data_IF_949237613121
#
_entry.id   IF_949237613121
#
_cell.length_a   1.000
_cell.length_b   1.000
_cell.length_c   1.000
_cell.angle_alpha   90.00
_cell.angle_beta   90.00
_cell.angle_gamma   90.00
#
_symmetry.space_group_name_H-M   'P 1'
#
loop_
_entity.id
_entity.type
_entity.pdbx_description
1 polymer ?
#
# COMPACT_ATOMS: atom_id res chain seq x y z
N UNK A 1 -5.49 4.01 13.78
CA UNK A 1 -5.83 3.57 15.28
C UNK A 1 -5.03 4.51 16.42
N UNK A 2 -5.24 4.25 17.37
CA UNK A 2 -4.68 5.04 18.71
C UNK A 2 -3.59 4.42 18.86
N UNK A 3 -2.49 4.23 19.34
CA UNK A 3 -1.29 4.33 19.89
C UNK A 3 -1.71 3.55 21.35
N UNK A 4 -1.07 2.20 21.71
CA UNK A 4 -1.33 1.78 22.80
C UNK A 4 -1.24 2.47 23.91
N UNK A 5 -1.41 2.62 24.79
CA UNK A 5 -0.96 3.30 26.03
C UNK A 5 0.06 3.33 26.44
N UNK A 6 0.69 1.64 26.56
CA UNK A 6 2.12 1.55 27.05
C UNK A 6 2.92 1.41 26.45
N UNK A 7 2.34 1.58 24.89
CA UNK A 7 3.83 2.07 23.76
C UNK A 7 3.73 3.18 23.63
N UNK A 8 2.77 4.06 23.99
CA UNK A 8 2.81 6.00 23.88
C UNK A 8 4.16 5.94 24.95
N UNK A 9 4.05 5.18 26.32
CA UNK A 9 4.07 5.42 27.25
C UNK A 9 5.91 5.25 27.20
N UNK A 10 5.93 4.30 26.56
CA UNK A 10 7.64 3.89 26.38
C UNK A 10 8.27 4.45 25.49
N UNK A 11 7.60 5.39 24.04
CA UNK A 11 7.95 6.51 23.53
C UNK A 11 8.08 7.78 24.22
N UNK A 12 7.65 7.85 24.55
CA UNK A 12 7.40 9.73 25.83
C UNK A 12 8.66 9.09 27.00
N UNK A 13 8.73 7.92 27.70
CA UNK A 13 10.26 7.87 28.35
C UNK A 13 11.27 7.89 27.80
N UNK A 14 11.82 7.66 26.43
CA UNK A 14 13.07 7.41 25.88
C UNK A 14 13.69 5.82 26.21
N UNK A 15 13.21 5.54 26.99
CA UNK A 15 13.80 4.16 28.15
C UNK A 15 14.10 3.20 26.09
N UNK A 16 15.47 2.42 26.37
CA UNK A 16 15.37 1.04 26.07
C UNK A 16 14.51 -0.28 25.98
N UNK A 17 13.90 -0.77 25.27
CA UNK A 17 13.74 -2.05 25.80
C UNK A 17 14.31 -3.63 26.71
N UNK A 18 15.73 -2.94 26.42
CA UNK A 18 16.52 -3.80 27.11
C UNK A 18 16.80 -3.30 28.51
N UNK A 19 16.68 -1.95 28.74
CA UNK A 19 17.18 -1.34 30.14
C UNK A 19 16.50 -2.35 31.47
N UNK A 20 15.48 -3.31 31.29
CA UNK A 20 15.01 -3.90 32.40
C UNK A 20 13.71 -2.86 33.00
N UNK A 21 13.37 -1.50 32.91
CA UNK A 21 12.60 -0.68 33.52
C UNK A 21 11.41 -0.50 32.43
N UNK A 22 11.38 -1.40 31.63
CA UNK A 22 9.89 -1.76 30.96
C UNK A 22 9.79 -2.70 31.03
N UNK A 23 8.31 -2.80 31.27
CA UNK A 23 7.46 -3.91 31.33
C UNK A 23 6.96 -4.07 29.76
N UNK A 24 7.68 -4.91 28.89
CA UNK A 24 7.83 -5.43 27.26
C UNK A 24 6.42 -6.57 27.34
N UNK A 25 6.50 -7.18 28.24
CA UNK A 25 5.15 -8.07 28.51
C UNK A 25 3.88 -7.29 28.65
N UNK A 26 3.53 -6.23 28.93
CA UNK A 26 2.52 -5.00 29.28
C UNK A 26 1.99 -4.57 28.09
N UNK A 27 3.46 -4.19 27.05
CA UNK A 27 3.47 -3.43 25.69
C UNK A 27 2.84 -4.54 25.04
N UNK A 28 3.25 -5.85 24.81
CA UNK A 28 3.09 -6.41 23.69
C UNK A 28 1.77 -7.38 24.21
N UNK A 29 0.96 -7.68 25.68
CA UNK A 29 -0.34 -7.99 25.18
C UNK A 29 -1.24 -6.74 25.39
N UNK A 30 -1.20 -5.72 24.87
CA UNK A 30 -1.83 -4.84 24.53
C UNK A 30 -2.14 -4.71 22.87
N UNK A 31 -0.88 -5.32 22.23
CA UNK A 31 -0.85 -5.42 20.72
C UNK A 31 -1.56 -7.06 20.44
N UNK A 32 -1.62 -7.96 21.82
CA UNK A 32 -2.39 -8.73 21.19
C UNK A 32 -3.83 -8.49 20.98
N UNK A 33 -4.38 -8.42 19.61
CA UNK A 33 -5.65 -8.61 19.23
C UNK A 33 -6.02 -9.97 18.64
N UNK A 34 -6.62 -10.83 19.09
CA UNK A 34 -7.17 -12.13 18.80
C UNK A 34 -7.43 -12.23 17.26
N UNK A 35 -8.63 -11.00 16.94
CA UNK A 35 -8.96 -10.49 16.02
C UNK A 35 -7.83 -9.57 14.51
N UNK A 36 -6.74 -9.72 14.97
CA UNK A 36 -6.13 -8.95 14.18
C UNK A 36 -4.28 -10.36 13.87
N UNK A 37 -4.45 -11.00 15.27
CA UNK A 37 -3.18 -11.98 15.14
C UNK A 37 -3.68 -13.39 14.64
N UNK A 38 -4.81 -13.33 14.42
CA UNK A 38 -5.11 -14.73 13.61
C UNK A 38 -5.71 -14.74 11.79
N UNK A 39 -5.13 -15.69 11.16
CA UNK A 39 -5.51 -15.72 9.55
C UNK A 39 -7.02 -16.41 9.69
N UNK A 40 -8.17 -15.16 9.20
CA UNK A 40 -9.29 -16.04 9.40
C UNK A 40 -9.62 -16.14 7.89
N UNK A 41 -10.50 -17.69 7.81
CA UNK A 41 -10.96 -18.25 6.41
C UNK A 41 -12.47 -16.84 6.40
N UNK A 42 -12.70 -16.50 4.94
CA UNK A 42 -13.57 -16.11 4.61
C UNK A 42 -14.51 -16.74 3.43
N UNK A 43 -15.20 -17.12 3.46
CA UNK A 43 -15.92 -18.15 2.26
C UNK A 43 -16.43 -17.14 1.53
N UNK A 44 -16.94 -16.10 0.83
CA UNK A 44 -17.20 -15.48 0.02
C UNK A 44 -16.28 -14.09 0.12
N UNK A 45 -15.57 -14.52 -0.99
CA UNK A 45 -14.82 -13.13 -1.25
C UNK A 45 -16.03 -11.82 -1.78
N UNK A 46 -15.64 -10.82 -1.37
CA UNK A 46 -16.08 -9.64 -2.24
C UNK A 46 -15.70 -9.30 -3.64
N UNK A 47 -17.13 -8.93 -4.53
CA UNK A 47 -16.59 -8.56 -5.78
C UNK A 47 -15.43 -7.44 -6.13
N UNK A 48 -14.67 -7.96 -6.92
CA UNK A 48 -13.87 -6.26 -7.06
C UNK A 48 -14.29 -5.52 -8.45
N UNK A 49 -14.21 -4.52 -8.06
CA UNK A 49 -14.74 -2.99 -8.66
C UNK A 49 -13.60 -2.30 -8.47
N UNK A 50 -13.92 -1.34 -10.05
CA UNK A 50 -13.23 -0.23 -10.12
C UNK A 50 -14.13 0.99 -11.08
N UNK A 51 -13.72 1.76 -10.63
CA UNK A 51 -14.74 3.04 -11.40
C UNK A 51 -13.83 4.51 -11.39
N UNK A 52 -13.70 5.37 -12.80
CA UNK A 52 -13.52 6.35 -12.59
C UNK A 52 -14.23 7.28 -13.58
N UNK A 53 -14.36 9.19 -12.86
CA UNK A 53 -14.69 9.91 -13.13
C UNK A 53 -13.75 10.93 -13.74
N UNK A 54 -13.93 11.62 -14.94
CA UNK A 54 -13.41 12.82 -15.65
C UNK A 54 -14.38 13.49 -15.86
N UNK A 55 -13.84 14.70 -15.99
CA UNK A 55 -14.87 16.09 -16.30
C UNK A 55 -13.74 17.32 -16.46
N UNK A 56 -14.13 17.79 -17.35
CA UNK A 56 -13.25 19.27 -17.72
C UNK A 56 -14.11 20.19 -18.11
N UNK A 57 -13.71 21.48 -18.25
CA UNK A 57 -14.10 22.20 -19.06
C UNK A 57 -13.17 24.06 -19.23
N UNK A 58 -13.40 24.66 -20.52
CA UNK A 58 -12.96 25.47 -20.81
C UNK A 58 -13.52 26.84 -20.96
N UNK A 59 -13.22 27.61 -20.47
CA UNK A 59 -14.25 29.00 -20.62
C UNK A 59 -12.87 30.33 -21.53
N UNK A 60 -13.42 30.82 -22.40
CA UNK A 60 -12.71 31.88 -23.04
C UNK A 60 -12.95 33.21 -22.13
N UNK A 61 -12.25 33.98 -21.77
CA UNK A 61 -12.13 35.26 -21.12
C UNK A 61 -11.66 36.35 -22.31
N UNK A 62 -11.64 37.40 -21.68
CA UNK A 62 -11.68 38.71 -22.65
C UNK A 62 -9.94 38.65 -22.98
N UNK A 63 -8.81 38.71 -21.92
CA UNK A 63 -7.41 38.13 -22.61
C UNK A 63 -6.89 36.98 -22.62
N UNK A 64 -7.63 35.78 -22.80
CA UNK A 64 -7.46 34.42 -22.88
C UNK A 64 -8.45 33.45 -22.30
N UNK A 65 -7.67 32.04 -22.29
CA UNK A 65 -8.52 30.76 -22.18
C UNK A 65 -7.91 30.06 -20.79
N UNK A 66 -9.00 30.09 -20.19
CA UNK A 66 -8.89 28.97 -19.13
C UNK A 66 -9.51 27.76 -18.43
N UNK A 67 -8.56 26.74 -18.95
CA UNK A 67 -8.81 25.43 -18.96
C UNK A 67 -8.47 24.51 -17.57
N UNK A 68 -10.06 23.58 -16.88
CA UNK A 68 -9.83 23.29 -16.19
C UNK A 68 -10.01 21.44 -15.97
N UNK A 69 -9.27 20.75 -15.35
CA UNK A 69 -9.89 19.43 -15.58
C UNK A 69 -9.31 19.07 -14.44
N UNK A 70 -10.66 18.02 -14.25
CA UNK A 70 -10.24 16.62 -12.93
C UNK A 70 -10.91 15.44 -13.06
N UNK A 71 -10.13 14.41 -12.48
CA UNK A 71 -9.81 12.84 -12.36
C UNK A 71 -10.13 12.37 -11.13
N UNK A 72 -10.73 11.02 -11.16
CA UNK A 72 -10.66 10.90 -9.87
C UNK A 72 -11.26 9.19 -10.30
N UNK A 73 -10.32 8.33 -9.12
CA UNK A 73 -10.60 6.91 -9.35
C UNK A 73 -10.13 6.29 -8.66
N UNK A 74 -11.38 4.92 -8.54
CA UNK A 74 -10.99 4.05 -6.89
C UNK A 74 -11.12 2.45 -8.09
N UNK A 75 -10.24 1.91 -7.32
CA UNK A 75 -10.21 0.36 -7.57
C UNK A 75 -9.86 -0.82 -6.04
N UNK A 76 -11.00 -1.57 -6.03
CA UNK A 76 -10.99 -2.55 -4.94
C UNK A 76 -10.80 -4.00 -5.97
N UNK A 77 -9.81 -4.33 -5.61
CA UNK A 77 -9.55 -6.08 -5.98
C UNK A 77 -8.81 -6.94 -4.93
N UNK A 78 -9.66 -8.48 -4.94
CA UNK A 78 -9.43 -9.49 -4.05
C UNK A 78 -8.59 -10.56 -4.79
N UNK A 79 -7.32 -10.94 -4.55
CA UNK A 79 -6.79 -12.30 -5.48
C UNK A 79 -6.28 -12.88 -4.54
N UNK A 80 -6.58 -14.33 -4.78
CA UNK A 80 -6.46 -15.70 -3.60
C UNK A 80 -5.34 -16.59 -4.86
N UNK A 81 -4.27 -16.88 -4.49
CA UNK A 81 -3.85 -17.85 -5.41
C UNK A 81 -2.97 -19.10 -4.23
N UNK A 82 -2.85 -20.24 -4.99
CA UNK A 82 -2.43 -21.26 -4.19
C UNK A 82 -1.08 -21.63 -4.64
N UNK A 83 0.24 -21.78 -4.45
CA UNK A 83 1.72 -21.49 -4.28
C UNK A 83 1.98 -23.01 -3.70
N UNK A 84 2.93 -23.72 -4.48
CA UNK A 84 4.44 -24.43 -4.27
C UNK A 84 5.04 -24.02 -4.13
N UNK A 85 5.62 -23.90 -3.16
CA UNK A 85 7.36 -23.17 -2.33
C UNK A 85 8.00 -24.40 -2.18
N UNK A 86 8.97 -24.26 -2.94
CA UNK A 86 10.04 -25.67 -2.84
C UNK A 86 11.75 -24.96 -2.47
N UNK A 87 12.19 -25.28 -1.70
CA UNK A 87 13.58 -24.74 -2.01
C UNK A 87 14.78 -26.37 -2.31
N UNK A 88 15.26 -26.47 -2.98
CA UNK A 88 16.38 -27.73 -2.91
C UNK A 88 17.27 -27.52 -1.40
N UNK A 89 18.21 -28.36 -1.31
CA UNK A 89 19.26 -28.79 -0.44
C UNK A 89 20.59 -28.71 -0.86
N UNK A 90 20.07 -29.25 -2.39
CA UNK A 90 21.09 -29.94 -3.10
C UNK A 90 20.88 -29.19 -4.57
N UNK A 91 22.40 -29.62 -5.64
CA UNK A 91 22.20 -28.98 -6.46
C UNK A 91 21.58 -30.15 -7.39
N UNK A 92 21.76 -31.28 -7.23
CA UNK A 92 21.01 -32.33 -7.72
C UNK A 92 19.43 -32.59 -7.49
N UNK A 93 19.19 -31.72 -6.88
CA UNK A 93 17.54 -31.68 -5.92
C UNK A 93 17.07 -32.91 -5.78
N UNK A 94 17.76 -33.64 -5.58
CA UNK A 94 17.00 -34.78 -4.79
C UNK A 94 16.26 -34.77 -3.53
N UNK A 95 17.00 -33.59 -2.92
CA UNK A 95 16.41 -33.47 -1.35
C UNK A 95 15.61 -31.55 -1.94
N UNK A 96 14.68 -31.79 -1.01
CA UNK A 96 13.89 -29.97 -0.68
C UNK A 96 14.65 -30.32 1.34
N UNK A 97 15.15 -28.58 1.02
CA UNK A 97 15.06 -28.24 2.50
C UNK A 97 13.86 -27.83 2.89
N UNK A 98 13.08 -27.09 1.70
CA UNK A 98 11.68 -26.31 1.96
C UNK A 98 10.17 -26.94 1.10
N UNK A 99 9.65 -27.87 2.06
CA UNK A 99 8.14 -27.90 0.91
C UNK A 99 6.78 -27.47 1.44
N UNK A 100 6.71 -26.35 1.18
CA UNK A 100 5.19 -25.46 1.72
C UNK A 100 4.05 -25.56 0.94
N UNK A 101 2.94 -25.66 0.94
CA UNK A 101 1.91 -25.41 0.52
C UNK A 101 1.55 -24.07 0.66
N UNK A 102 1.31 -22.90 0.33
CA UNK A 102 1.04 -22.03 0.52
C UNK A 102 0.04 -21.23 -0.05
N UNK A 103 -1.38 -20.34 0.98
CA UNK A 103 -2.09 -19.84 0.47
C UNK A 103 -2.19 -18.61 0.85
N UNK A 104 -2.06 -17.75 -0.30
CA UNK A 104 -1.57 -15.98 -0.06
C UNK A 104 -3.11 -15.36 -0.70
N UNK A 105 -3.91 -14.74 0.18
CA UNK A 105 -4.48 -13.64 -0.12
C UNK A 105 -4.19 -12.11 0.09
N UNK A 106 -4.84 -11.65 -0.87
CA UNK A 106 -4.42 -9.84 -1.38
C UNK A 106 -5.31 -9.22 -1.37
N UNK A 107 -5.72 -8.06 -1.03
CA UNK A 107 -6.62 -6.99 -1.20
C UNK A 107 -5.96 -5.60 -1.78
N UNK A 108 -5.95 -5.42 -2.62
CA UNK A 108 -5.76 -4.14 -3.12
C UNK A 108 -6.78 -2.82 -2.96
N UNK A 109 -6.12 -1.91 -2.39
CA UNK A 109 -7.07 -0.81 -2.62
C UNK A 109 -5.89 0.58 -2.85
N UNK A 110 -6.69 0.91 -4.62
CA UNK A 110 -6.10 2.19 -5.37
C UNK A 110 -6.96 3.25 -5.21
N UNK A 111 -6.77 4.53 -4.60
CA UNK A 111 -7.63 5.87 -4.75
C UNK A 111 -6.91 6.46 -5.65
N UNK A 112 -7.10 7.59 -6.64
CA UNK A 112 -6.24 8.80 -7.51
C UNK A 112 -6.95 9.65 -7.88
N UNK A 113 -6.09 10.65 -7.92
CA UNK A 113 -7.23 11.75 -8.10
C UNK A 113 -6.24 12.64 -8.55
N UNK A 114 -6.88 13.32 -9.75
CA UNK A 114 -5.92 14.42 -10.66
C UNK A 114 -6.55 16.09 -10.80
N UNK A 115 -6.22 17.05 -10.28
CA UNK A 115 -6.82 18.12 -10.72
C UNK A 115 -5.23 19.18 -11.53
N UNK A 116 -6.28 19.80 -12.49
CA UNK A 116 -5.22 20.65 -13.56
C UNK A 116 -6.06 21.69 -13.62
N UNK A 117 -5.03 23.19 -13.77
CA UNK A 117 -5.95 24.57 -14.24
C UNK A 117 -4.54 24.80 -14.89
N UNK A 118 -5.29 25.62 -16.05
CA UNK A 118 -4.28 25.77 -17.28
C UNK A 118 -4.77 27.40 -17.80
N UNK A 119 -4.29 28.33 -17.63
CA UNK A 119 -4.29 29.57 -18.27
C UNK A 119 -3.54 29.92 -19.35
N UNK A 120 -4.16 30.43 -20.35
CA UNK A 120 -3.51 30.93 -21.57
C UNK A 120 -3.72 32.46 -22.41
N UNK A 121 -2.84 33.14 -22.39
CA UNK A 121 -3.47 34.51 -22.37
C UNK A 121 -2.01 35.33 -23.55
N UNK A 122 -2.49 36.13 -24.03
CA UNK A 122 -1.32 37.11 -24.91
C UNK A 122 -0.97 36.11 -26.35
N UNK A 123 -0.01 36.22 -26.21
CA UNK A 123 0.63 35.61 -27.62
C UNK A 123 1.13 34.42 -27.35
N UNK A 124 0.64 33.37 -27.19
CA UNK A 124 1.36 32.35 -26.75
C UNK A 124 1.51 31.64 -25.13
N UNK A 125 1.42 32.92 -24.05
CA UNK A 125 1.57 32.58 -22.79
C UNK A 125 0.99 31.71 -21.72
N UNK A 126 1.17 30.49 -21.51
CA UNK A 126 0.80 30.01 -20.99
C UNK A 126 1.14 29.57 -18.83
N UNK A 127 0.15 29.19 -18.23
CA UNK A 127 0.77 28.77 -17.11
C UNK A 127 -0.45 27.62 -16.84
N UNK A 128 0.15 26.15 -16.38
CA UNK A 128 -0.09 25.37 -15.96
C UNK A 128 -0.12 24.63 -14.51
N UNK A 129 -1.04 24.27 -13.30
CA UNK A 129 -0.70 24.10 -12.41
C UNK A 129 -1.67 22.57 -12.59
N UNK A 130 -0.93 21.95 -12.01
CA UNK A 130 -1.07 20.05 -11.57
C UNK A 130 -1.03 19.68 -10.16
N UNK A 131 -2.34 18.67 -9.92
CA UNK A 131 -2.05 18.19 -8.76
C UNK A 131 -2.45 16.65 -9.15
N UNK A 132 -1.46 15.72 -8.07
CA UNK A 132 -1.80 14.95 -8.66
C UNK A 132 -1.50 13.36 -7.22
N UNK A 133 -2.70 12.62 -6.75
CA UNK A 133 -2.38 12.44 -5.58
C UNK A 133 -2.75 11.01 -6.16
N UNK A 134 -2.31 9.49 -5.16
CA UNK A 134 -2.32 8.95 -5.53
C UNK A 134 -2.05 7.72 -4.05
N UNK A 135 -3.12 7.06 -3.89
CA UNK A 135 -2.97 6.08 -2.63
C UNK A 135 -3.03 4.72 -3.39
N UNK A 136 -2.16 3.83 -2.81
CA UNK A 136 -2.16 2.69 -3.04
C UNK A 136 -2.04 1.80 -1.62
N UNK A 137 -3.32 0.61 -1.27
CA UNK A 137 -3.07 0.27 -0.17
C UNK A 137 -3.22 -1.52 -0.48
N UNK A 138 -2.29 -1.95 -0.32
CA UNK A 138 -1.99 -3.68 0.02
C UNK A 138 -2.24 -4.36 1.19
N UNK A 139 -3.46 -4.98 1.26
CA UNK A 139 -3.79 -5.71 2.96
C UNK A 139 -3.11 -7.70 2.25
N UNK A 140 -2.19 -8.03 3.02
CA UNK A 140 -1.82 -9.62 2.24
C UNK A 140 -1.84 -10.36 4.27
N UNK A 141 -2.34 -11.77 2.97
CA UNK A 141 -2.61 -12.68 4.38
C UNK A 141 -1.92 -13.70 3.31
N UNK A 142 -0.95 -14.56 4.33
CA UNK A 142 -0.88 -15.90 4.05
C UNK A 142 -0.34 -16.74 4.88
N UNK A 143 -1.15 -17.96 4.28
CA UNK A 143 -0.96 -19.26 5.45
C UNK A 143 0.06 -20.24 4.24
N UNK A 144 1.01 -20.89 5.11
CA UNK A 144 1.65 -21.61 4.41
C UNK A 144 2.05 -22.62 5.26
N UNK A 145 1.76 -23.96 5.46
CA UNK A 145 2.01 -25.24 5.68
C UNK A 145 2.83 -26.26 5.00
N UNK A 146 4.05 -26.74 5.89
CA UNK A 146 4.72 -27.91 5.23
C UNK A 146 6.20 -28.36 6.42
N UNK A 147 6.77 -28.91 5.21
CA UNK A 147 8.52 -29.30 6.16
C UNK A 147 9.54 -28.38 5.67
N UNK A 148 10.15 -28.39 6.82
CA UNK A 148 11.61 -27.33 6.51
C UNK A 148 12.79 -28.34 7.18
N UNK A 149 13.55 -28.98 6.10
CA UNK A 149 13.86 -30.33 6.47
C UNK A 149 15.52 -29.38 7.13
N UNK A 150 15.91 -28.42 7.21
CA UNK A 150 16.98 -27.84 7.24
C UNK A 150 16.98 -27.47 8.92
N UNK A 151 15.95 -27.51 10.09
CA UNK A 151 15.27 -27.31 11.31
C UNK A 151 15.22 -28.70 12.10
N UNK A 152 13.79 -28.63 11.56
CA UNK A 152 13.63 -30.11 12.31
C UNK A 152 12.84 -31.30 10.93
N UNK A 153 13.19 -31.82 10.75
CA UNK A 153 12.85 -32.85 9.41
C UNK A 153 11.63 -33.87 9.43
N UNK A 154 11.41 -33.92 10.66
CA UNK A 154 10.32 -34.87 11.65
C UNK A 154 8.74 -33.60 11.98
N UNK A 155 9.10 -33.12 11.58
CA UNK A 155 7.72 -32.02 12.13
C UNK A 155 7.41 -30.99 11.47
N UNK A 156 6.08 -30.51 11.10
CA UNK A 156 5.31 -29.93 10.06
C UNK A 156 4.99 -28.47 10.81
N UNK A 157 5.72 -27.63 9.95
CA UNK A 157 5.49 -26.02 10.11
C UNK A 157 4.24 -25.72 9.82
N UNK A 158 3.74 -24.31 10.30
CA UNK A 158 2.78 -23.95 10.03
C UNK A 158 3.06 -22.54 10.60
N UNK A 159 2.87 -21.47 9.17
CA UNK A 159 3.77 -19.71 9.30
C UNK A 159 2.10 -19.26 8.88
N UNK A 160 2.51 -17.97 9.09
CA UNK A 160 1.30 -17.30 9.36
C UNK A 160 1.49 -15.80 8.91
N UNK A 161 1.50 -15.09 8.62
CA UNK A 161 1.45 -13.79 7.98
C UNK A 161 0.89 -13.07 7.45
N UNK A 162 0.49 -11.64 7.93
CA UNK A 162 -0.29 -10.05 7.95
C UNK A 162 0.30 -9.51 7.40
N UNK A 163 0.24 -8.55 6.63
CA UNK A 163 0.39 -7.43 5.89
C UNK A 163 0.21 -6.24 5.68
N UNK A 164 0.32 -5.01 5.97
CA UNK A 164 -0.24 -4.24 5.37
C UNK A 164 0.80 -3.12 5.00
N UNK A 165 0.82 -2.78 3.29
CA UNK A 165 1.53 -1.97 2.94
C UNK A 165 0.87 -0.58 2.50
N UNK A 166 0.96 0.90 2.86
CA UNK A 166 0.11 1.97 2.34
C UNK A 166 1.53 2.90 1.82
N UNK A 167 0.86 3.03 0.31
CA UNK A 167 1.71 4.10 -0.13
C UNK A 167 0.95 5.14 -0.68
N UNK A 168 1.48 6.58 -0.67
CA UNK A 168 0.49 8.00 -0.98
C UNK A 168 2.00 8.62 -1.99
N UNK A 169 1.35 8.82 -2.56
CA UNK A 169 2.17 10.17 -3.65
C UNK A 169 1.23 11.24 -3.60
N UNK A 170 1.59 12.31 -3.32
CA UNK A 170 0.76 13.48 -3.30
C UNK A 170 2.04 14.76 -4.15
N UNK A 171 1.41 15.04 -5.35
CA UNK A 171 2.68 15.63 -6.35
C UNK A 171 1.53 16.91 -6.57
N UNK A 172 2.24 18.13 -6.80
CA UNK A 172 1.75 19.56 -7.30
C UNK A 172 3.14 19.83 -8.14
N UNK A 173 2.31 20.11 -9.20
CA UNK A 173 3.40 21.10 -10.20
C UNK A 173 2.92 22.24 -11.14
N UNK A 174 3.80 23.28 -10.86
CA UNK A 174 3.01 24.40 -11.31
C UNK A 174 4.17 24.68 -12.91
N UNK A 175 4.12 24.73 -14.11
CA UNK A 175 4.65 24.67 -15.24
C UNK A 175 4.11 26.34 -15.79
N UNK A 176 5.00 27.12 -16.46
CA UNK A 176 4.95 28.21 -17.28
C UNK A 176 5.78 27.83 -18.80
N UNK A 177 5.07 28.82 -19.31
CA UNK A 177 5.82 28.84 -21.01
C UNK A 177 5.38 30.53 -21.53
N UNK A 178 6.36 31.18 -21.52
CA UNK A 178 6.46 32.45 -21.90
C UNK A 178 6.93 33.00 -23.05
N UNK A 179 6.21 33.51 -23.92
CA UNK A 179 6.64 33.97 -25.44
C UNK A 179 7.27 35.13 -24.87
N UNK A 180 8.69 35.40 -25.18
CA UNK A 180 9.27 36.65 -25.22
C UNK A 180 9.81 36.73 -26.29
N UNK A 181 8.93 37.98 -26.71
CA UNK A 181 9.55 38.73 -27.97
C UNK A 181 10.45 39.53 -27.49
N UNK A 182 11.69 40.00 -28.60
CA UNK A 182 12.64 40.42 -28.46
C UNK A 182 12.40 41.73 -28.94
N UNK A 183 12.42 42.78 -27.73
CA UNK A 183 12.54 43.86 -28.36
C UNK A 183 13.15 44.67 -29.25
#
# INVERSE_FOLDING_TARGET
RDTPPALAAFFAGGERLSSGKVDSGAIAAQFVNTRNGLVQLIDKMPVNFSGNVTGGTSKSLDDGDLGFIATAGYSNGWKTRDIIEQSPASADLSRLDKDYRKVVSENRIVINGLAGLAYEYGEGNRIRWTNLIVRDTLKRTSLAEGKQNNQRPTFDFREQETGWYERQLWSTQLTGGFNLDPV
#
